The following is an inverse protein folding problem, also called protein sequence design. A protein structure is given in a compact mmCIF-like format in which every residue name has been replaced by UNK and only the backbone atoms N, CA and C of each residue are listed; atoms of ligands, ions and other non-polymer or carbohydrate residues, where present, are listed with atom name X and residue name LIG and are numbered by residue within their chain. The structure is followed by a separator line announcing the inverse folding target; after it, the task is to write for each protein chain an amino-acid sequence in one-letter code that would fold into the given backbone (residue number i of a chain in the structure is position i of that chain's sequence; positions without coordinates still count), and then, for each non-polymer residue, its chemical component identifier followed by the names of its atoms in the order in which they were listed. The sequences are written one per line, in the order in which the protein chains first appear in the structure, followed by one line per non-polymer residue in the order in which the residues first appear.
data_IF_502048254160
#
_entry.id   IF_502048254160
#
_cell.length_a   1.000
_cell.length_b   1.000
_cell.length_c   1.000
_cell.angle_alpha   90.00
_cell.angle_beta   90.00
_cell.angle_gamma   90.00
#
_symmetry.space_group_name_H-M   'P 1'
#
loop_
_entity.id
_entity.type
_entity.pdbx_description
1 polymer ?
#
# COMPACT_ATOMS: atom_id res chain seq x y z
N UNK A 1 -9.67 10.18 14.35
CA UNK A 1 -9.13 9.64 13.26
C UNK A 1 -9.37 10.42 12.15
N UNK A 2 -10.87 10.68 11.55
CA UNK A 2 -10.67 11.62 10.48
C UNK A 2 -10.51 13.01 10.62
N UNK A 3 -10.10 13.34 11.73
CA UNK A 3 -9.46 14.90 11.82
C UNK A 3 -7.75 14.41 11.83
N UNK A 4 -7.01 13.36 12.21
CA UNK A 4 -5.97 12.71 12.52
C UNK A 4 -5.19 12.46 10.79
N UNK A 5 -5.76 11.63 10.68
CA UNK A 5 -5.69 11.26 8.55
C UNK A 5 -5.14 13.29 8.53
N UNK A 6 -5.89 13.84 8.50
CA UNK A 6 -5.16 15.44 7.97
C UNK A 6 -3.97 16.27 8.37
N UNK A 7 -3.48 15.77 9.91
CA UNK A 7 -2.55 16.41 10.26
C UNK A 7 -1.02 16.65 9.49
N UNK A 8 -0.62 17.22 10.07
CA UNK A 8 0.35 18.21 9.14
C UNK A 8 1.45 17.23 9.26
N UNK A 9 1.77 16.57 10.75
CA UNK A 9 2.66 15.22 11.00
C UNK A 9 2.34 14.27 10.20
N UNK A 10 2.96 13.82 9.19
CA UNK A 10 3.01 12.39 8.35
C UNK A 10 3.16 11.42 9.35
N UNK A 11 3.99 11.30 10.62
CA UNK A 11 4.18 10.15 11.49
C UNK A 11 2.65 9.98 11.83
N UNK A 12 1.91 10.75 12.18
CA UNK A 12 0.73 10.65 12.92
C UNK A 12 -0.32 10.44 11.98
N UNK A 13 -0.46 10.67 10.66
CA UNK A 13 -0.86 10.28 9.73
C UNK A 13 -0.75 8.76 9.10
N UNK A 14 0.72 8.71 9.24
CA UNK A 14 0.55 6.97 9.52
C UNK A 14 0.37 5.76 9.95
N UNK A 15 0.89 6.66 11.31
CA UNK A 15 0.05 6.10 12.92
C UNK A 15 -1.09 5.65 12.69
N UNK A 16 -2.19 6.63 12.11
CA UNK A 16 -3.75 7.01 12.33
C UNK A 16 -4.13 5.24 10.91
N UNK A 17 -3.88 5.47 10.01
CA UNK A 17 -3.35 4.70 8.85
C UNK A 17 -3.11 3.34 9.62
N UNK A 18 -2.01 2.89 10.31
CA UNK A 18 -1.21 1.90 10.89
C UNK A 18 -2.51 1.12 11.96
N UNK A 19 -2.77 2.07 12.94
CA UNK A 19 -3.49 1.25 13.63
C UNK A 19 -5.52 1.33 13.47
N UNK A 20 -5.62 2.01 12.07
CA UNK A 20 -7.27 1.67 12.13
C UNK A 20 -7.04 0.24 11.07
N UNK A 21 -5.75 0.00 10.12
CA UNK A 21 -5.49 -1.34 9.52
C UNK A 21 -5.60 -2.10 10.39
N UNK A 22 -5.15 -2.08 11.79
CA UNK A 22 -4.99 -3.31 12.71
C UNK A 22 -6.36 -3.65 13.39
N UNK A 23 -7.29 -2.95 13.03
CA UNK A 23 -8.46 -3.29 13.83
C UNK A 23 -9.59 -3.99 12.79
N UNK A 24 -9.79 -5.12 12.95
CA UNK A 24 -10.32 -6.46 11.72
C UNK A 24 -12.00 -6.11 12.19
N UNK A 25 -12.59 -5.17 12.09
CA UNK A 25 -14.33 -4.96 12.32
C UNK A 25 -14.33 -4.71 10.87
N UNK A 26 -15.36 -5.64 10.44
CA UNK A 26 -16.19 -5.00 9.26
C UNK A 26 -16.59 -3.62 8.79
N UNK A 27 -17.54 -3.18 10.50
CA UNK A 27 -17.95 -1.84 10.54
C UNK A 27 -16.60 -0.21 10.04
N UNK A 28 -15.58 -0.94 10.35
CA UNK A 28 -14.44 -0.08 10.71
C UNK A 28 -14.41 -0.29 9.04
N UNK A 29 -13.99 -0.77 7.84
CA UNK A 29 -13.42 -0.93 6.82
C UNK A 29 -13.84 0.00 5.95
N UNK A 30 -15.30 0.59 5.84
CA UNK A 30 -15.83 1.56 4.94
C UNK A 30 -15.24 2.96 5.37
N UNK A 31 -15.13 2.97 6.73
CA UNK A 31 -14.47 4.45 7.28
C UNK A 31 -12.67 4.26 7.43
N UNK A 32 -12.46 3.22 6.73
CA UNK A 32 -11.16 2.88 6.50
C UNK A 32 -10.20 3.49 5.49
N UNK A 33 -11.42 2.66 4.01
CA UNK A 33 -11.20 2.94 2.93
C UNK A 33 -11.25 4.62 2.37
N UNK A 34 -11.77 6.02 2.88
CA UNK A 34 -11.04 6.73 2.73
C UNK A 34 -10.35 7.46 3.19
N UNK A 35 -9.08 7.13 4.37
CA UNK A 35 -8.22 7.52 4.54
C UNK A 35 -6.92 6.75 4.19
N UNK A 36 -6.88 5.46 4.21
CA UNK A 36 -6.50 4.70 2.93
C UNK A 36 -6.12 5.38 1.36
N UNK A 37 -7.28 5.59 0.98
CA UNK A 37 -7.04 6.75 -0.46
C UNK A 37 -6.54 7.82 -0.44
N UNK A 38 -6.49 8.53 0.64
CA UNK A 38 -5.56 9.62 0.73
C UNK A 38 -4.65 9.20 1.19
N UNK A 39 -3.73 8.33 1.73
CA UNK A 39 -2.50 7.71 2.45
C UNK A 39 -1.90 7.31 1.19
N UNK A 40 -2.65 6.74 0.15
CA UNK A 40 -1.71 5.98 -0.97
C UNK A 40 -1.47 7.21 -1.68
N UNK A 41 -1.75 8.49 -1.43
CA UNK A 41 -1.76 9.62 -2.48
C UNK A 41 -0.99 10.86 -2.05
N UNK A 42 -0.29 10.16 -0.64
CA UNK A 42 0.19 11.39 0.18
C UNK A 42 1.51 11.54 -0.23
N UNK A 43 2.16 13.32 0.12
CA UNK A 43 3.22 13.55 -0.37
C UNK A 43 4.54 12.87 0.20
N UNK A 44 4.36 12.58 1.58
CA UNK A 44 5.23 11.97 2.82
C UNK A 44 5.57 10.58 1.75
N UNK A 45 6.76 9.99 1.51
CA UNK A 45 6.83 8.36 1.20
C UNK A 45 6.59 7.47 2.66
N UNK A 46 6.79 8.44 3.79
CA UNK A 46 6.40 7.43 4.42
C UNK A 46 5.09 7.04 4.95
N UNK A 47 4.00 7.64 4.52
CA UNK A 47 2.90 7.67 4.61
C UNK A 47 2.62 6.65 3.42
N UNK A 48 2.64 7.00 2.35
CA UNK A 48 2.77 5.83 1.29
C UNK A 48 2.77 4.53 1.21
N UNK A 49 3.91 4.14 1.76
CA UNK A 49 4.46 2.65 2.44
C UNK A 49 3.84 2.22 2.87
N UNK A 50 3.09 3.29 4.32
CA UNK A 50 2.38 2.07 5.10
C UNK A 50 0.88 1.92 4.65
N UNK A 51 0.90 2.67 3.70
CA UNK A 51 -0.75 2.60 3.42
C UNK A 51 -0.71 1.72 2.35
N UNK A 52 0.43 1.42 1.61
CA UNK A 52 0.77 0.52 0.54
C UNK A 52 0.16 -0.91 1.36
N UNK A 53 1.15 -1.36 2.45
CA UNK A 53 1.16 -2.58 3.70
C UNK A 53 -0.31 -2.46 3.70
N UNK A 54 -1.02 -1.19 4.17
CA UNK A 54 -2.67 -1.70 5.07
C UNK A 54 -3.37 -1.92 3.55
N UNK A 55 -2.91 -1.69 2.55
CA UNK A 55 -4.17 -2.12 1.70
C UNK A 55 -3.98 -3.73 1.37
N UNK A 56 -2.87 -4.53 1.58
CA UNK A 56 -2.65 -6.28 2.04
C UNK A 56 -3.46 -6.47 2.98
N UNK A 57 -3.83 -6.03 4.13
CA UNK A 57 -4.09 -6.47 5.34
C UNK A 57 -5.80 -5.86 4.98
N UNK A 58 -6.35 -4.83 3.91
CA UNK A 58 -7.44 -4.57 3.99
C UNK A 58 -7.95 -6.19 3.12
N UNK A 59 -7.12 -6.15 1.93
CA UNK A 59 -7.69 -7.57 0.96
C UNK A 59 -8.04 -8.59 1.92
N UNK A 60 -7.45 -8.84 3.16
CA UNK A 60 -6.99 -10.32 3.90
C UNK A 60 -8.54 -10.07 4.79
N UNK A 61 -8.87 -9.00 5.04
CA UNK A 61 -10.49 -8.73 5.49
C UNK A 61 -11.70 -8.28 4.68
N UNK A 62 -11.45 -7.66 3.64
CA UNK A 62 -12.47 -7.01 2.80
C UNK A 62 -12.11 -7.25 1.10
N UNK A 63 -11.65 -8.62 0.31
CA UNK A 63 -11.38 -8.19 -0.93
C UNK A 63 -12.00 -6.89 -2.09
N UNK A 64 -13.36 -7.69 -1.55
CA UNK A 64 -14.35 -6.78 -2.46
C UNK A 64 -14.26 -5.01 -2.29
N UNK A 65 -14.10 -4.77 -0.86
CA UNK A 65 -13.62 -3.26 -0.91
C UNK A 65 -12.62 -3.14 -1.44
N UNK A 66 -11.48 -3.54 -1.88
CA UNK A 66 -10.17 -3.27 -2.19
C UNK A 66 -9.94 -3.24 -4.01
N UNK A 67 -10.93 -4.06 -4.53
CA UNK A 67 -11.92 -4.45 -5.54
C UNK A 67 -12.69 -2.92 -6.08
N UNK A 68 -13.47 -2.62 -5.34
CA UNK A 68 -14.49 -1.28 -5.31
C UNK A 68 -13.82 0.17 -5.56
N UNK A 69 -13.15 0.10 -4.70
CA UNK A 69 -11.82 1.20 -4.72
C UNK A 69 -10.66 1.24 -5.68
N UNK A 70 -10.73 0.44 -6.33
CA UNK A 70 -9.61 0.18 -7.07
C UNK A 70 -8.05 0.12 -6.52
N UNK A 71 -8.23 -0.22 -5.13
CA UNK A 71 -6.84 0.29 -4.27
C UNK A 71 -6.01 -0.67 -5.48
N UNK A 72 -6.18 -2.05 -5.92
CA UNK A 72 -5.16 -3.02 -6.46
C UNK A 72 -4.16 -2.22 -7.88
N UNK A 73 -4.99 -1.43 -8.21
CA UNK A 73 -4.62 -0.35 -9.32
C UNK A 73 -3.35 0.92 -8.73
N UNK A 74 -3.92 1.16 -7.39
CA UNK A 74 -2.95 2.38 -7.38
C UNK A 74 -1.48 1.80 -6.62
N UNK A 75 -1.84 0.15 -5.96
CA UNK A 75 -0.86 -0.52 -6.11
C UNK A 75 0.09 -0.61 -7.11
N UNK A 76 -0.28 -0.87 -8.06
CA UNK A 76 0.49 -0.95 -9.23
C UNK A 76 1.16 -0.15 -9.74
N UNK A 77 0.70 1.10 -9.42
CA UNK A 77 0.82 2.50 -9.70
C UNK A 77 2.19 2.73 -9.05
N UNK A 78 1.77 2.34 -7.66
CA UNK A 78 3.06 2.72 -6.81
C UNK A 78 4.44 2.30 -7.05
N UNK A 79 4.22 0.70 -7.82
CA UNK A 79 5.75 0.62 -8.00
C UNK A 79 6.77 1.33 -9.23
N UNK A 80 6.42 2.82 -9.60
CA UNK A 80 6.68 3.64 -10.33
C UNK A 80 6.53 4.37 -9.37
N UNK A 81 6.64 4.77 -8.16
CA UNK A 81 6.95 5.66 -7.19
C UNK A 81 8.52 6.05 -7.31
N UNK A 82 8.58 7.24 -6.76
CA UNK A 82 10.24 7.81 -6.88
C UNK A 82 11.01 7.72 -5.65
N UNK A 83 10.14 7.18 -4.93
CA UNK A 83 11.05 6.68 -3.32
C UNK A 83 10.83 4.70 -3.43
N UNK A 84 12.06 4.56 -3.76
CA UNK A 84 12.14 2.94 -3.72
C UNK A 84 11.93 2.15 -2.53
N UNK A 85 11.52 3.08 -1.14
CA UNK A 85 10.65 2.34 0.18
C UNK A 85 9.35 2.42 -0.17
N UNK A 86 8.54 2.81 -0.91
CA UNK A 86 7.04 3.24 -0.88
C UNK A 86 7.14 1.61 -2.66
N UNK A 87 7.96 1.62 -3.10
CA UNK A 87 8.47 0.58 -4.35
C UNK A 87 8.01 -0.75 -4.02
N UNK A 88 8.69 -0.93 -2.84
CA UNK A 88 9.28 -2.16 -1.84
C UNK A 88 8.19 -2.37 -1.51
N UNK A 89 7.61 -1.91 -0.85
CA UNK A 89 6.26 -1.76 -0.15
C UNK A 89 5.12 -2.04 -0.87
N UNK A 90 4.93 -1.65 -2.35
CA UNK A 90 3.63 -2.00 -2.83
C UNK A 90 3.82 -3.37 -3.52
N UNK A 91 4.95 -3.72 -4.18
CA UNK A 91 5.70 -4.97 -4.65
C UNK A 91 5.29 -5.96 -3.29
N UNK A 92 5.72 -5.26 -2.32
CA UNK A 92 5.50 -7.18 -1.24
C UNK A 92 3.74 -7.17 -0.66
N UNK A 93 3.54 -5.72 -0.87
CA UNK A 93 1.83 -6.15 -0.95
C UNK A 93 1.42 -7.12 -1.80
N UNK A 94 1.54 -6.34 -3.17
CA UNK A 94 1.17 -7.10 -4.30
C UNK A 94 1.27 -8.32 -4.18
N UNK A 95 2.43 -9.04 -4.05
CA UNK A 95 2.92 -10.63 -3.54
C UNK A 95 2.20 -11.03 -2.68
N UNK A 96 2.19 -10.33 -1.82
CA UNK A 96 0.88 -10.78 -0.50
C UNK A 96 -0.58 -11.38 -0.92
N UNK A 97 -0.52 -10.32 -1.70
CA UNK A 97 -2.41 -10.18 -2.07
C UNK A 97 -2.71 -11.77 -3.20
N UNK A 98 -1.51 -11.52 -3.91
CA UNK A 98 -1.19 -12.54 -5.21
C UNK A 98 -1.28 -13.84 -4.60
N UNK A 99 -0.53 -14.29 -3.33
CA UNK A 99 -0.43 -15.16 -2.80
C UNK A 99 -1.59 -16.35 -2.28
N UNK A 100 -2.54 -14.84 -1.30
CA UNK A 100 -3.78 -15.30 -0.67
C UNK A 100 -4.90 -15.01 -2.14
N UNK A 101 -4.86 -15.18 -3.18
CA UNK A 101 -5.91 -15.12 -4.33
C UNK A 101 -5.68 -16.18 -5.58
N UNK A 102 -6.05 -16.72 -6.31
CA UNK A 102 -5.61 -17.75 -7.31
C UNK A 102 -5.77 -16.92 -8.56
N UNK A 103 -6.18 -15.13 -7.97
CA UNK A 103 -6.16 -14.78 -9.63
C UNK A 103 -4.84 -13.87 -9.60
N UNK A 104 -4.79 -13.91 -11.05
CA UNK A 104 -2.94 -13.32 -11.17
C UNK A 104 -3.03 -11.75 -10.89
N UNK A 105 -3.20 -11.36 -10.08
CA UNK A 105 -3.19 -9.83 -9.65
C UNK A 105 -1.69 -9.40 -9.65
N UNK A 106 -0.45 -10.19 -9.45
CA UNK A 106 0.97 -9.70 -10.01
C UNK A 106 0.86 -10.28 -11.40
N UNK A 107 1.14 -9.63 -12.28
CA UNK A 107 1.60 -9.61 -13.88
C UNK A 107 2.56 -8.64 -13.72
N UNK A 108 4.03 -9.05 -13.50
CA UNK A 108 5.16 -8.34 -13.98
C UNK A 108 5.46 -8.24 -15.26
N UNK A 109 5.01 -7.07 -16.02
CA UNK A 109 5.87 -6.54 -17.35
C UNK A 109 6.94 -6.63 -17.40
N UNK A 110 7.83 -6.20 -18.46
CA UNK A 110 9.10 -6.16 -18.19
C UNK A 110 9.57 -4.60 -17.88
N UNK A 111 8.61 -3.76 -18.21
CA UNK A 111 8.91 -2.28 -17.57
C UNK A 111 8.66 -2.19 -16.36
N UNK A 112 7.66 -2.60 -15.09
CA UNK A 112 7.90 -2.73 -13.97
C UNK A 112 9.17 -3.57 -13.23
N UNK A 113 9.52 -4.69 -14.30
CA UNK A 113 10.85 -5.64 -13.97
C UNK A 113 12.39 -4.17 -13.97
N UNK A 114 12.17 -3.15 -14.94
CA UNK A 114 13.32 -2.93 -15.10
C UNK A 114 13.32 -1.66 -14.32
N UNK A 115 12.04 -1.56 -13.79
CA UNK A 115 12.06 -0.49 -13.05
C UNK A 115 12.44 -0.79 -11.03
N UNK A 116 12.00 -1.84 -11.13
CA UNK A 116 12.44 -2.80 -9.69
C UNK A 116 14.12 -3.47 -9.79
N UNK A 117 14.55 -3.50 -10.96
CA UNK A 117 15.90 -3.76 -11.25
C UNK A 117 16.61 -2.17 -10.95
N UNK A 118 16.03 -1.52 -11.31
CA UNK A 118 16.18 0.33 -11.10
C UNK A 118 16.15 0.24 -9.28
N UNK A 119 15.01 0.06 -8.55
CA UNK A 119 15.26 0.11 -7.38
C UNK A 119 15.79 -0.25 -6.43
N UNK A 120 16.07 -1.81 -6.94
CA UNK A 120 17.15 -2.56 -5.93
C UNK A 120 18.37 -2.22 -5.96
N UNK A 121 18.43 -1.50 -7.11
CA UNK A 121 20.40 -1.06 -6.87
C UNK A 121 20.34 0.56 -5.95
N UNK A 122 19.43 0.71 -5.68
CA UNK A 122 18.96 1.89 -4.68
C UNK A 122 18.51 1.87 -3.23
N UNK A 123 18.13 0.29 -3.32
CA UNK A 123 16.90 -0.02 -2.03
C UNK A 123 18.90 -0.43 -0.85
N UNK A 124 18.84 0.04 0.38
CA UNK A 124 19.95 -0.60 1.19
C UNK A 124 19.01 -2.67 1.47
N UNK A 125 20.49 -3.03 1.99
CA UNK A 125 19.93 -4.44 2.32
C UNK A 125 18.78 -5.18 2.64
N UNK A 126 17.51 -4.45 3.31
CA UNK A 126 16.26 -5.03 3.75
C UNK A 126 15.29 -4.92 2.52
N UNK A 127 15.98 -4.34 1.12
CA UNK A 127 14.83 -4.48 -0.33
C UNK A 127 15.40 -5.32 -0.91
N UNK A 128 16.61 -6.20 -0.78
CA UNK A 128 17.57 -7.41 -1.30
C UNK A 128 16.88 -8.98 -0.58
N UNK A 129 16.33 -8.66 0.52
CA UNK A 129 16.19 -10.03 1.63
C UNK A 129 14.66 -10.44 0.77
#
# INVERSE_FOLDING_TARGET
FNKDAKHRSPLIRALVIRTIGCIRLPDVVDYFCAPLAEGLKDPDPYVRKTAAVCVAKLFDISPDSVEEHGFLKTLRSLISDHNAMVVANAVAALAEIAESTSKDVFKITPDMLNKLLSAMNECTEWGQI
#
